data_IF_140855432926
#
_entry.id   IF_140855432926
#
_cell.length_a   1.000
_cell.length_b   1.000
_cell.length_c   1.000
_cell.angle_alpha   90.00
_cell.angle_beta   90.00
_cell.angle_gamma   90.00
#
_symmetry.space_group_name_H-M   'P 1'
#
loop_
_entity.id
_entity.type
_entity.pdbx_description
1 polymer ?
#
# COMPACT_ATOMS: atom_id res chain seq x y z
N UNK A 1 3.30 27.47 6.26
CA UNK A 1 2.06 26.24 5.84
C UNK A 1 3.45 25.90 5.00
N UNK A 2 3.14 24.79 4.99
CA UNK A 2 4.20 23.43 4.14
C UNK A 2 3.71 23.41 2.61
N UNK A 3 4.49 23.99 1.39
CA UNK A 3 3.75 24.01 0.12
C UNK A 3 3.47 22.36 0.13
N UNK A 4 2.81 22.39 -1.09
CA UNK A 4 2.88 20.76 -1.61
C UNK A 4 3.99 20.27 -2.46
N UNK A 5 4.54 19.20 -2.21
CA UNK A 5 5.27 18.81 -2.74
C UNK A 5 6.00 17.64 -1.95
N UNK A 6 7.28 17.03 -2.11
CA UNK A 6 7.47 15.69 -1.75
C UNK A 6 8.19 15.63 -0.34
N UNK A 7 8.64 17.10 0.53
CA UNK A 7 8.41 16.73 1.93
C UNK A 7 6.93 17.15 2.52
N UNK A 8 5.86 17.36 2.26
CA UNK A 8 4.41 17.18 2.77
C UNK A 8 4.13 16.22 2.48
N UNK A 9 4.15 15.38 0.99
CA UNK A 9 3.55 14.00 0.78
C UNK A 9 4.60 13.07 1.98
N UNK A 10 6.16 13.03 1.66
CA UNK A 10 6.96 12.40 3.02
C UNK A 10 6.08 12.26 3.69
N UNK A 11 6.29 13.81 4.87
CA UNK A 11 5.67 13.82 6.43
C UNK A 11 4.39 13.11 6.42
N UNK A 12 3.34 13.25 5.01
CA UNK A 12 2.17 12.31 5.44
C UNK A 12 1.99 11.48 5.44
N UNK A 13 2.79 10.48 4.13
CA UNK A 13 3.21 9.05 4.65
C UNK A 13 3.50 8.34 5.97
N UNK A 14 4.48 9.11 6.30
CA UNK A 14 5.31 8.66 7.39
C UNK A 14 4.25 8.53 8.98
N UNK A 15 3.31 9.98 8.63
CA UNK A 15 2.54 9.56 9.81
C UNK A 15 1.56 8.49 9.28
N UNK A 16 0.84 8.28 8.60
CA UNK A 16 -0.32 7.30 8.03
C UNK A 16 0.60 6.00 8.18
N UNK A 17 1.88 6.09 7.98
CA UNK A 17 2.86 4.39 8.58
C UNK A 17 3.04 4.25 9.25
N UNK A 18 2.83 5.30 10.91
CA UNK A 18 3.27 5.25 12.07
C UNK A 18 1.87 4.63 12.40
N UNK A 19 0.45 4.77 12.07
CA UNK A 19 -0.99 4.61 12.46
C UNK A 19 -1.16 2.95 12.11
N UNK A 20 -0.07 3.01 11.03
CA UNK A 20 -0.47 1.37 10.57
C UNK A 20 0.25 0.60 11.33
N UNK A 21 1.36 0.90 11.03
CA UNK A 21 2.36 -0.27 12.12
C UNK A 21 2.06 -0.26 13.57
N UNK A 22 1.01 0.46 14.46
CA UNK A 22 0.39 0.47 15.49
C UNK A 22 -0.70 -0.50 15.48
N UNK A 23 -1.34 -0.77 14.54
CA UNK A 23 -2.16 -1.52 13.78
C UNK A 23 -1.85 -3.40 13.85
N UNK A 24 -0.69 -2.92 12.95
CA UNK A 24 0.02 -4.38 12.82
C UNK A 24 1.14 -4.83 13.60
N UNK A 25 0.92 -4.33 14.58
CA UNK A 25 1.85 -4.86 15.99
C UNK A 25 0.95 -6.58 16.34
N UNK A 26 0.15 -6.57 16.43
CA UNK A 26 -0.75 -7.60 17.10
C UNK A 26 -0.40 -8.87 15.80
N UNK A 27 -0.45 -8.07 14.86
CA UNK A 27 -0.37 -9.42 13.51
C UNK A 27 0.62 -10.03 13.43
N UNK A 28 1.85 -9.49 13.85
CA UNK A 28 2.89 -9.36 13.10
C UNK A 28 3.47 -9.31 11.79
N UNK A 29 2.69 -8.43 10.89
CA UNK A 29 3.18 -7.96 10.07
C UNK A 29 3.78 -7.12 9.64
N UNK A 30 5.06 -6.95 9.13
CA UNK A 30 5.45 -5.95 8.64
C UNK A 30 4.49 -5.00 7.56
N UNK A 31 5.42 -3.60 7.34
CA UNK A 31 4.63 -2.96 6.29
C UNK A 31 4.29 -3.56 5.29
N UNK A 32 5.47 -3.89 4.96
CA UNK A 32 6.31 -4.14 3.17
C UNK A 32 5.28 -5.29 3.05
N UNK A 33 4.91 -6.64 4.28
CA UNK A 33 4.34 -7.90 3.80
C UNK A 33 2.60 -7.35 3.80
N UNK A 34 2.08 -6.18 5.07
CA UNK A 34 0.57 -6.03 4.32
C UNK A 34 0.32 -5.43 2.91
N UNK A 35 1.13 -4.42 3.17
CA UNK A 35 1.00 -3.91 1.25
C UNK A 35 1.09 -4.89 0.31
N UNK A 36 1.98 -5.71 0.69
CA UNK A 36 1.77 -7.19 -0.44
C UNK A 36 0.71 -7.58 -0.70
N UNK A 37 0.31 -8.30 0.53
CA UNK A 37 -1.10 -8.58 0.80
C UNK A 37 -2.44 -8.25 -0.14
N UNK A 38 -1.96 -6.90 0.06
CA UNK A 38 -3.25 -5.83 -0.16
C UNK A 38 -3.67 -5.80 -1.73
N UNK A 39 -2.13 -5.80 -2.05
CA UNK A 39 -2.20 -5.90 -3.57
C UNK A 39 -2.57 -7.11 -4.20
N UNK A 40 -2.07 -8.27 -3.74
CA UNK A 40 -2.52 -9.49 -4.14
C UNK A 40 -4.17 -9.83 -4.35
N UNK A 41 -4.99 -8.73 -3.29
CA UNK A 41 -6.03 -9.23 -3.54
C UNK A 41 -6.47 -8.15 -4.54
N UNK A 42 -5.57 -6.91 -4.93
CA UNK A 42 -6.03 -6.18 -6.02
C UNK A 42 -5.73 -7.06 -7.77
N UNK A 43 -4.85 -7.91 -7.66
CA UNK A 43 -4.03 -8.44 -8.83
C UNK A 43 -4.59 -8.89 -9.97
N UNK A 44 -5.70 -9.67 -9.09
CA UNK A 44 -6.20 -10.80 -10.06
C UNK A 44 -5.76 -11.48 -11.00
N UNK A 45 -4.70 -11.77 -10.65
CA UNK A 45 -3.58 -12.92 -11.18
C UNK A 45 -3.40 -11.88 -12.68
N UNK A 46 -3.56 -10.83 -12.78
CA UNK A 46 -3.31 -10.48 -14.51
C UNK A 46 -1.58 -10.48 -14.64
N UNK A 47 -0.45 -10.33 -13.32
CA UNK A 47 0.54 -9.92 -13.30
C UNK A 47 0.80 -11.15 -12.20
N UNK A 48 2.40 -11.51 -12.62
CA UNK A 48 3.14 -12.56 -11.07
C UNK A 48 3.14 -11.27 -10.11
N UNK A 49 2.66 -11.59 -8.72
CA UNK A 49 2.74 -10.63 -7.83
C UNK A 49 3.70 -9.82 -7.56
N UNK A 50 5.19 -10.52 -7.67
CA UNK A 50 6.23 -9.60 -7.12
C UNK A 50 6.28 -8.66 -7.88
N UNK A 51 6.09 -9.11 -9.59
CA UNK A 51 6.49 -7.72 -10.17
C UNK A 51 5.64 -6.89 -10.25
N UNK A 52 3.89 -6.89 -9.76
CA UNK A 52 3.03 -6.36 -9.61
C UNK A 52 3.39 -5.03 -8.64
N UNK A 53 3.80 -6.04 -7.60
CA UNK A 53 3.73 -4.91 -6.22
C UNK A 53 5.45 -4.68 -6.51
N UNK A 54 6.27 -4.81 -7.09
CA UNK A 54 7.12 -4.40 -7.22
C UNK A 54 7.18 -2.57 -8.24
N UNK A 55 5.89 -2.59 -8.95
CA UNK A 55 6.11 -1.65 -10.23
C UNK A 55 5.26 -0.88 -9.46
N UNK A 56 4.53 -1.11 -8.10
CA UNK A 56 3.39 0.33 -7.28
C UNK A 56 3.66 0.41 -6.28
N UNK A 57 4.95 -0.54 -5.88
CA UNK A 57 5.91 0.04 -4.33
C UNK A 57 7.38 0.18 -4.44
N UNK A 58 7.53 0.03 -5.67
CA UNK A 58 9.45 -0.10 -6.08
C UNK A 58 9.82 -0.79 -4.50
N UNK A 59 9.76 -1.54 -4.07
CA UNK A 59 10.13 -3.07 -3.46
C UNK A 59 11.11 -3.80 -3.81
N UNK A 60 12.30 -2.94 -3.37
CA UNK A 60 13.27 -3.89 -3.96
C UNK A 60 12.92 -5.50 -3.58
N UNK A 61 12.61 -5.74 -2.44
CA UNK A 61 12.77 -7.12 -1.93
C UNK A 61 11.48 -7.92 -2.32
N UNK A 62 10.75 -7.65 -3.43
CA UNK A 62 8.70 -7.91 -3.49
C UNK A 62 9.12 -9.45 -3.37
N UNK A 63 10.03 -10.40 -4.28
CA UNK A 63 9.78 -11.33 -4.22
C UNK A 63 10.30 -12.20 -3.53
N UNK A 64 10.90 -11.74 -1.92
CA UNK A 64 11.32 -12.23 -0.69
C UNK A 64 9.88 -12.26 0.04
N UNK A 65 9.41 -10.57 -0.06
CA UNK A 65 8.29 -11.03 0.67
C UNK A 65 7.39 -11.88 -0.13
N UNK A 66 6.64 -12.01 -1.08
CA UNK A 66 5.84 -12.83 -1.24
C UNK A 66 6.46 -14.59 -1.19
N UNK A 67 7.51 -14.72 -1.11
CA UNK A 67 7.58 -16.59 -0.87
C UNK A 67 7.60 -16.51 0.83
N UNK A 68 7.94 -15.19 1.45
CA UNK A 68 7.64 -15.56 2.73
C UNK A 68 6.27 -14.99 3.55
N UNK A 69 5.20 -14.78 3.01
CA UNK A 69 4.08 -14.76 3.26
C UNK A 69 3.00 -16.35 2.27
N UNK A 70 3.87 -16.27 1.53
CA UNK A 70 3.83 -18.24 0.92
C UNK A 70 3.99 -19.25 2.34
N UNK A 71 5.20 -19.18 2.78
CA UNK A 71 5.81 -19.82 3.76
C UNK A 71 4.34 -19.33 5.09
N UNK A 72 4.23 -18.66 5.20
CA UNK A 72 2.77 -17.91 6.25
C UNK A 72 2.01 -18.69 6.12
N UNK A 73 1.36 -18.86 4.87
CA UNK A 73 0.42 -19.58 4.38
C UNK A 73 -0.69 -18.70 4.18
N UNK A 74 -0.44 -17.64 4.52
CA UNK A 74 -1.45 -16.19 3.49
C UNK A 74 -1.52 -16.40 1.80
N UNK A 75 -0.31 -16.26 1.19
CA UNK A 75 -0.37 -16.84 -0.23
C UNK A 75 -0.40 -18.21 -0.63
N UNK A 76 -1.10 -18.64 -1.73
CA UNK A 76 -0.38 -20.06 -2.40
C UNK A 76 -0.22 -19.45 -3.63
N UNK A 77 0.79 -19.36 -4.97
CA UNK A 77 1.29 -18.83 -5.71
C UNK A 77 1.23 -17.49 -5.76
N UNK A 78 0.50 -16.58 -6.19
CA UNK A 78 0.59 -15.49 -6.16
C UNK A 78 -1.05 -14.90 -5.92
N UNK A 79 -1.73 -15.70 -5.41
CA UNK A 79 -3.13 -15.72 -4.94
C UNK A 79 -3.11 -15.46 -3.35
N UNK A 80 -4.85 -14.80 -2.34
CA UNK A 80 -4.30 -14.67 -1.03
C UNK A 80 -5.42 -16.58 -0.74
N UNK A 81 -5.19 -17.01 0.31
CA UNK A 81 -5.41 -17.94 0.91
C UNK A 81 -6.75 -17.53 1.60
N UNK A 82 -7.59 -19.04 2.06
CA UNK A 82 -8.67 -18.19 2.87
C UNK A 82 -8.08 -17.62 3.89
N UNK A 83 -7.07 -18.19 5.33
CA UNK A 83 -6.47 -17.14 6.14
C UNK A 83 -5.95 -16.14 5.69
N UNK A 84 -5.16 -16.04 4.42
CA UNK A 84 -4.97 -14.33 3.70
C UNK A 84 -5.66 -13.56 3.76
N UNK A 85 -7.42 -13.76 3.30
CA UNK A 85 -8.37 -13.24 2.98
C UNK A 85 -8.56 -13.08 4.14
N UNK A 86 -9.01 -13.69 5.18
CA UNK A 86 -9.59 -13.02 6.69
C UNK A 86 -8.92 -12.27 7.22
N UNK A 87 -7.42 -12.37 7.32
CA UNK A 87 -6.55 -11.53 7.75
C UNK A 87 -6.61 -10.31 7.14
N UNK A 88 -6.67 -9.89 6.17
CA UNK A 88 -6.84 -8.59 5.38
C UNK A 88 -8.31 -7.96 5.55
N UNK A 89 -9.44 -9.13 5.81
CA UNK A 89 -10.40 -8.59 6.09
C UNK A 89 -10.72 -7.44 7.48
N UNK A 90 -9.70 -8.29 8.65
CA UNK A 90 -9.67 -7.99 9.51
C UNK A 90 -8.89 -6.98 10.26
N UNK A 91 -7.77 -6.75 9.38
CA UNK A 91 -6.86 -5.47 9.41
C UNK A 91 -7.32 -4.16 8.60
N UNK A 92 -8.08 -4.29 7.48
CA UNK A 92 -9.17 -3.36 6.78
C UNK A 92 -9.81 -2.90 7.87
N UNK A 93 -10.56 -3.73 8.45
CA UNK A 93 -11.69 -3.13 9.84
C UNK A 93 -10.82 -2.30 10.91
N UNK A 94 -9.63 -2.81 11.24
CA UNK A 94 -8.97 -1.82 12.20
C UNK A 94 -8.90 -0.69 11.69
N UNK A 95 -7.98 -0.64 10.55
CA UNK A 95 -7.49 0.68 9.75
C UNK A 95 -8.40 1.29 10.01
N UNK A 96 -10.06 1.40 8.94
CA UNK A 96 -11.21 1.55 9.02
C UNK A 96 -11.53 2.50 10.08
N UNK A 97 -12.10 1.50 10.87
CA UNK A 97 -11.95 2.10 12.55
C UNK A 97 -10.78 3.39 13.25
N UNK A 98 -9.80 2.74 12.80
CA UNK A 98 -8.79 3.63 13.85
C UNK A 98 -8.61 4.71 12.88
N UNK A 99 -8.76 5.02 11.57
CA UNK A 99 -8.44 6.07 10.97
C UNK A 99 -10.16 6.97 10.44
N UNK A 100 -10.85 6.36 11.23
CA UNK A 100 -12.42 7.34 10.76
C UNK A 100 -12.10 8.67 10.96
N UNK A 101 -11.81 9.36 12.02
CA UNK A 101 -11.75 10.53 12.35
C UNK A 101 -10.46 10.90 11.46
N UNK A 102 -9.55 10.80 11.14
CA UNK A 102 -8.59 11.20 9.93
C UNK A 102 -9.13 11.65 8.54
N UNK A 103 -9.91 10.97 8.08
CA UNK A 103 -10.61 10.95 6.70
C UNK A 103 -11.92 11.61 6.95
N UNK A 104 -12.88 12.18 8.34
CA UNK A 104 -14.34 12.81 8.73
C UNK A 104 -13.97 14.20 8.00
N UNK A 105 -15.31 15.10 7.80
CA UNK A 105 -15.12 15.66 7.11
C UNK A 105 -14.39 16.94 6.70
N UNK A 106 -13.91 16.02 5.85
CA UNK A 106 -13.34 16.52 4.66
C UNK A 106 -13.80 17.23 3.29
N UNK A 107 -13.62 18.01 2.64
CA UNK A 107 -14.34 18.63 1.87
C UNK A 107 -14.62 17.55 0.71
N UNK A 108 -15.68 17.31 -0.05
CA UNK A 108 -15.09 16.29 -1.21
C UNK A 108 -14.55 16.74 -2.20
N UNK A 109 -14.44 17.95 -2.79
CA UNK A 109 -14.03 18.76 -3.80
C UNK A 109 -12.80 18.87 -4.05
N UNK A 110 -12.36 18.92 -2.44
CA UNK A 110 -10.97 19.24 -1.89
C UNK A 110 -9.94 17.81 -2.23
N UNK A 111 -10.87 16.88 -1.67
CA UNK A 111 -10.73 15.40 -1.75
C UNK A 111 -10.39 14.92 -3.30
N UNK A 112 -11.21 15.16 -4.14
CA UNK A 112 -10.91 14.90 -5.41
C UNK A 112 -9.89 15.41 -5.70
N UNK A 113 -9.52 16.72 -5.92
CA UNK A 113 -8.55 17.67 -6.41
C UNK A 113 -7.32 16.68 -6.03
N UNK A 114 -7.25 16.44 -4.38
CA UNK A 114 -5.77 15.84 -3.87
C UNK A 114 -5.58 14.24 -4.93
N UNK A 115 -6.81 14.14 -4.50
CA UNK A 115 -6.72 12.42 -5.72
C UNK A 115 -6.08 12.28 -7.02
N UNK A 116 -6.76 13.53 -8.04
CA UNK A 116 -6.36 13.56 -9.40
C UNK A 116 -5.20 14.26 -9.48
N UNK A 117 -4.58 15.30 -8.58
CA UNK A 117 -2.93 15.30 -8.22
C UNK A 117 -1.69 14.36 -7.78
N UNK A 118 -2.13 14.02 -6.84
CA UNK A 118 -1.54 12.25 -6.50
C UNK A 118 -0.75 11.38 -7.30
N UNK A 119 -2.37 11.00 -8.09
CA UNK A 119 -2.31 9.93 -9.25
C UNK A 119 -1.46 10.93 -10.57
N UNK A 120 -1.31 11.99 -10.71
CA UNK A 120 -0.77 12.60 -11.86
C UNK A 120 0.47 13.10 -11.03
N UNK A 121 1.01 13.34 -10.00
CA UNK A 121 2.02 12.92 -10.00
C UNK A 121 3.18 11.71 -10.10
N UNK A 122 2.31 10.67 -9.22
CA UNK A 122 2.59 9.69 -9.17
C UNK A 122 3.10 9.17 -10.83
N UNK A 123 2.11 9.11 -11.90
CA UNK A 123 2.43 9.06 -13.13
C UNK A 123 3.71 9.65 -13.48
N UNK A 124 3.86 10.61 -13.49
CA UNK A 124 4.50 11.38 -13.95
C UNK A 124 6.24 11.22 -12.89
N UNK A 125 6.13 11.03 -12.32
CA UNK A 125 7.45 10.08 -11.87
C UNK A 125 7.88 8.67 -12.34
N UNK A 126 6.83 8.14 -12.80
CA UNK A 126 6.93 6.60 -13.27
C UNK A 126 7.95 7.10 -14.46
N UNK A 127 7.04 8.16 -15.05
CA UNK A 127 8.07 8.35 -16.68
C UNK A 127 9.07 8.79 -16.11
N UNK A 128 9.61 9.56 -15.29
CA UNK A 128 10.79 10.12 -14.75
C UNK A 128 11.76 9.15 -14.99
N UNK A 129 11.60 7.93 -14.12
CA UNK A 129 12.48 6.60 -13.66
C UNK A 129 12.25 5.99 -14.74
N UNK A 130 11.34 6.31 -15.17
CA UNK A 130 11.39 5.16 -17.26
C UNK A 130 12.77 5.68 -17.89
N UNK A 131 12.80 6.93 -17.93
CA UNK A 131 13.64 8.18 -18.42
C UNK A 131 15.11 7.34 -17.86
N UNK A 132 15.34 7.49 -16.95
CA UNK A 132 16.63 7.47 -15.94
C UNK A 132 17.20 5.90 -16.39
N UNK A 133 16.33 4.88 -16.60
CA UNK A 133 16.57 3.34 -16.65
C UNK A 133 16.85 3.09 -18.33
N UNK A 134 16.24 3.80 -18.87
CA UNK A 134 16.37 3.89 -20.44
C UNK A 134 17.48 4.58 -20.67
#
# INVERSE_FOLDING_TARGET
MTALGPQLIGTTEKSLNALLRHVLEVSELSEQEWVTLRLAAQNDAALPLARFVRERTHFADAGAIVTGLQHRGLLVGDTLTADGQVLITQLQGRIASLTAPVWADLDPVDVAAAERILTTVTARVGQVLESLDG
#
